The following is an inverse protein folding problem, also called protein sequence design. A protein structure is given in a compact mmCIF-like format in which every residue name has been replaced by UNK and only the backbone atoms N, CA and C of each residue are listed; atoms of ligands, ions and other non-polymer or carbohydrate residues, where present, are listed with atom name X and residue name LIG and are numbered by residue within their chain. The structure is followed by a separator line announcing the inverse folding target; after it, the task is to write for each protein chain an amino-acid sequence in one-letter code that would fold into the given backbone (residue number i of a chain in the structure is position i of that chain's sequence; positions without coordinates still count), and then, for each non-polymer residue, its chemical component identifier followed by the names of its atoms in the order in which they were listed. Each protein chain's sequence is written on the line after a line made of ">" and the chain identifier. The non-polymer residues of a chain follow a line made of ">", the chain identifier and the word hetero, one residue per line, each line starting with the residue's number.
data_IF_047084784237
#
_entry.id   IF_047084784237
#
_cell.length_a   1.000
_cell.length_b   1.000
_cell.length_c   1.000
_cell.angle_alpha   90.00
_cell.angle_beta   90.00
_cell.angle_gamma   90.00
#
_symmetry.space_group_name_H-M   'P 1'
#
loop_
_entity.id
_entity.type
_entity.pdbx_description
1 polymer ?
#
# COMPACT_ATOMS: atom_id res chain seq x y z
N UNK A 1 12.45 -53.33 -21.79
CA UNK A 1 12.54 -53.92 -20.72
C UNK A 1 12.55 -54.20 -19.66
N UNK A 2 11.47 -53.96 -19.22
CA UNK A 2 11.04 -54.72 -17.46
C UNK A 2 11.37 -53.51 -16.24
N UNK A 3 10.45 -53.39 -15.29
CA UNK A 3 8.94 -53.91 -15.32
C UNK A 3 8.53 -53.78 -13.84
N UNK A 4 7.29 -52.76 -13.81
CA UNK A 4 6.18 -53.48 -13.30
C UNK A 4 6.46 -53.42 -11.66
N UNK A 5 5.53 -52.62 -10.62
CA UNK A 5 4.13 -52.60 -10.46
C UNK A 5 4.65 -53.31 -9.10
N UNK A 6 3.32 -53.26 -8.13
CA UNK A 6 2.90 -51.95 -6.89
C UNK A 6 2.40 -52.74 -6.39
N UNK A 7 1.93 -52.09 -4.58
CA UNK A 7 1.36 -53.10 -3.59
C UNK A 7 0.41 -51.99 -2.99
N UNK A 8 -0.68 -52.33 -3.32
CA UNK A 8 -1.93 -52.04 -2.42
C UNK A 8 -2.43 -53.40 -1.57
N UNK A 9 -2.58 -53.10 -0.17
CA UNK A 9 -4.09 -54.07 0.67
C UNK A 9 -4.16 -53.00 2.21
N UNK A 10 -5.75 -53.72 2.07
CA UNK A 10 -6.39 -53.27 2.77
C UNK A 10 -7.09 -53.57 4.78
N UNK A 11 -8.13 -52.58 4.75
CA UNK A 11 -9.14 -53.12 5.97
C UNK A 11 -9.03 -53.97 7.01
N UNK A 12 -9.19 -53.23 7.65
CA UNK A 12 -10.40 -53.95 8.61
C UNK A 12 -11.38 -53.69 9.64
N UNK A 13 -12.78 -53.32 9.82
CA UNK A 13 -13.22 -52.89 10.88
C UNK A 13 -13.19 -53.97 11.83
N UNK A 14 -13.62 -53.28 13.03
CA UNK A 14 -13.72 -54.05 14.36
C UNK A 14 -14.71 -53.16 15.01
N UNK A 15 -16.02 -53.85 15.13
CA UNK A 15 -17.23 -53.33 16.06
C UNK A 15 -17.22 -54.29 17.05
N UNK A 16 -17.42 -53.57 18.50
CA UNK A 16 -18.25 -54.43 19.55
C UNK A 16 -17.76 -53.50 20.58
N UNK A 17 -19.34 -52.96 21.19
CA UNK A 17 -20.88 -53.24 21.58
C UNK A 17 -20.12 -54.35 23.18
N UNK A 18 -20.93 -53.46 24.43
CA UNK A 18 -20.94 -54.21 25.24
C UNK A 18 -20.96 -53.15 27.00
N UNK A 19 -21.91 -52.94 26.91
CA UNK A 19 -23.20 -53.02 28.12
C UNK A 19 -23.01 -53.49 29.40
N UNK A 20 -23.28 -52.71 30.28
CA UNK A 20 -23.99 -52.99 31.99
C UNK A 20 -23.19 -52.20 32.84
N UNK A 21 -24.22 -51.52 33.32
CA UNK A 21 -25.04 -51.63 34.60
C UNK A 21 -24.61 -52.35 35.87
N UNK A 22 -24.43 -51.34 36.97
CA UNK A 22 -25.14 -52.18 38.23
C UNK A 22 -24.59 -50.97 39.75
N UNK A 23 -25.00 -50.06 40.21
CA UNK A 23 -26.16 -50.34 41.40
C UNK A 23 -25.88 -50.14 42.39
N UNK A 24 -26.05 -49.12 43.53
CA UNK A 24 -26.55 -48.97 44.59
C UNK A 24 -25.69 -49.11 45.86
N UNK A 25 -25.44 -47.85 46.63
CA UNK A 25 -26.25 -47.74 47.75
C UNK A 25 -25.29 -47.06 48.89
N UNK A 26 -26.13 -45.93 49.21
CA UNK A 26 -26.52 -45.62 50.87
C UNK A 26 -25.02 -45.59 51.79
N UNK A 27 -25.05 -44.05 52.09
CA UNK A 27 -24.32 -43.65 52.89
C UNK A 27 -24.58 -42.10 53.47
N UNK A 28 -25.45 -42.17 54.26
CA UNK A 28 -26.14 -41.38 55.28
C UNK A 28 -25.29 -40.87 56.34
N UNK A 29 -24.75 -39.82 56.20
CA UNK A 29 -24.67 -38.91 57.23
C UNK A 29 -24.38 -37.19 57.46
N UNK A 30 -25.21 -36.90 57.98
CA UNK A 30 -25.38 -35.27 57.73
C UNK A 30 -24.47 -34.56 59.05
N UNK A 31 -24.11 -33.09 58.07
CA UNK A 31 -23.63 -32.45 58.78
C UNK A 31 -23.71 -31.30 58.19
N UNK A 32 -24.93 -30.72 58.97
CA UNK A 32 -25.24 -29.18 58.69
C UNK A 32 -24.18 -28.39 59.40
N UNK A 33 -23.73 -27.65 58.18
CA UNK A 33 -23.10 -26.29 58.13
C UNK A 33 -24.46 -25.04 57.89
N UNK A 34 -24.10 -24.60 58.43
CA UNK A 34 -24.76 -23.30 57.99
C UNK A 34 -24.16 -22.31 56.99
N UNK A 35 -24.74 -22.59 55.45
CA UNK A 35 -24.14 -21.94 54.05
C UNK A 35 -25.66 -20.71 54.43
N UNK A 36 -24.85 -19.35 55.22
CA UNK A 36 -25.34 -18.08 54.64
C UNK A 36 -25.58 -18.07 52.92
N UNK A 37 -27.52 -17.85 52.53
CA UNK A 37 -27.50 -18.09 51.38
C UNK A 37 -26.99 -16.02 50.79
N UNK A 38 -26.05 -16.38 50.17
CA UNK A 38 -25.53 -15.01 49.63
C UNK A 38 -26.28 -14.97 48.09
N UNK A 39 -27.74 -14.48 48.62
CA UNK A 39 -28.10 -13.80 47.21
C UNK A 39 -27.11 -13.20 45.95
N UNK A 40 -27.03 -14.24 44.93
CA UNK A 40 -26.11 -13.95 44.09
C UNK A 40 -27.23 -13.17 43.14
N UNK A 41 -27.06 -12.45 42.94
CA UNK A 41 -28.18 -11.43 42.07
C UNK A 41 -27.48 -11.73 40.46
N UNK A 42 -28.02 -11.98 40.02
CA UNK A 42 -27.85 -12.46 38.74
C UNK A 42 -27.64 -11.39 38.05
N UNK A 43 -26.09 -11.21 37.43
CA UNK A 43 -25.64 -11.13 36.60
C UNK A 43 -26.35 -10.68 35.54
N UNK A 44 -26.83 -9.25 34.70
CA UNK A 44 -27.70 -9.34 33.69
C UNK A 44 -26.78 -9.48 32.69
N UNK A 45 -27.50 -10.27 31.31
CA UNK A 45 -26.28 -10.79 30.41
C UNK A 45 -25.71 -9.44 29.86
N UNK A 46 -24.49 -9.67 30.12
CA UNK A 46 -23.55 -8.45 29.73
C UNK A 46 -23.93 -8.00 28.34
N UNK A 47 -24.36 -7.25 28.19
CA UNK A 47 -25.38 -7.04 26.76
C UNK A 47 -23.89 -6.73 25.70
N UNK A 48 -23.79 -7.24 24.54
CA UNK A 48 -22.62 -7.72 23.27
C UNK A 48 -21.75 -6.55 23.49
N UNK A 49 -20.94 -5.80 23.82
CA UNK A 49 -20.44 -4.96 24.21
C UNK A 49 -20.04 -4.26 22.90
N UNK A 50 -20.44 -2.77 22.36
CA UNK A 50 -20.36 -2.63 21.25
C UNK A 50 -19.07 -2.12 20.65
N UNK A 51 -18.69 -2.38 19.51
CA UNK A 51 -17.17 -2.03 19.25
C UNK A 51 -17.03 -0.44 19.17
N UNK A 52 -16.61 0.37 19.47
CA UNK A 52 -16.38 1.71 19.48
C UNK A 52 -15.00 1.88 19.00
N UNK A 53 -14.90 2.60 17.27
CA UNK A 53 -14.12 3.39 16.84
C UNK A 53 -14.37 4.60 16.44
N UNK A 54 -12.81 5.33 16.84
CA UNK A 54 -12.50 6.96 16.77
C UNK A 54 -11.72 7.04 15.15
N UNK A 55 -12.17 8.35 14.79
CA UNK A 55 -11.33 8.80 13.71
C UNK A 55 -10.85 9.60 14.59
N UNK A 56 -9.95 10.32 14.35
CA UNK A 56 -8.92 11.23 14.82
C UNK A 56 -8.65 12.21 13.30
N UNK A 57 -9.63 13.09 13.00
CA UNK A 57 -9.24 13.77 11.75
C UNK A 57 -10.02 15.03 11.38
N UNK A 58 -9.30 15.99 10.78
CA UNK A 58 -9.28 17.53 10.50
C UNK A 58 -10.69 18.12 10.13
N UNK A 59 -11.54 18.89 10.35
CA UNK A 59 -12.71 19.15 9.97
C UNK A 59 -12.45 20.30 9.48
N UNK A 60 -11.19 21.10 9.57
CA UNK A 60 -11.01 22.41 8.94
C UNK A 60 -9.75 22.72 8.22
N UNK A 61 -9.64 23.21 7.40
CA UNK A 61 -8.12 23.57 6.96
C UNK A 61 -7.76 22.45 5.57
N UNK A 62 -6.38 22.50 5.20
CA UNK A 62 -6.59 22.42 3.40
C UNK A 62 -6.53 20.30 3.84
N UNK A 63 -6.36 19.49 4.84
CA UNK A 63 -6.67 18.19 5.11
C UNK A 63 -8.32 17.81 5.14
N UNK A 64 -9.47 18.78 5.50
CA UNK A 64 -10.76 18.85 5.28
C UNK A 64 -11.32 18.03 4.08
N UNK A 65 -10.95 18.74 3.20
CA UNK A 65 -11.57 17.39 1.87
C UNK A 65 -11.36 16.46 2.20
N UNK A 66 -9.86 15.60 2.24
CA UNK A 66 -9.52 14.29 2.14
C UNK A 66 -10.06 13.89 3.52
N UNK A 67 -10.28 14.29 5.14
CA UNK A 67 -11.01 13.93 6.05
C UNK A 67 -12.56 13.55 5.83
N UNK A 68 -12.86 14.42 5.17
CA UNK A 68 -14.88 13.96 4.90
C UNK A 68 -14.86 12.64 3.27
N UNK A 69 -13.46 12.50 3.09
CA UNK A 69 -13.23 11.45 1.92
C UNK A 69 -13.62 10.47 2.77
N UNK A 70 -12.42 10.23 3.86
CA UNK A 70 -12.47 9.00 4.73
C UNK A 70 -13.58 8.78 5.35
N UNK A 71 -14.00 9.54 6.20
CA UNK A 71 -15.29 9.78 7.02
C UNK A 71 -16.80 9.07 5.90
N UNK A 72 -16.35 9.42 4.72
CA UNK A 72 -17.65 8.57 3.84
C UNK A 72 -17.08 7.16 3.52
N UNK A 73 -16.46 6.83 3.50
CA UNK A 73 -15.63 5.91 3.62
C UNK A 73 -16.01 4.86 4.54
N UNK A 74 -15.87 5.69 5.63
CA UNK A 74 -15.76 4.66 7.31
C UNK A 74 -17.01 4.62 7.63
N UNK A 75 -18.52 5.51 6.43
CA UNK A 75 -19.84 5.42 7.16
C UNK A 75 -20.14 4.44 6.25
N UNK A 76 -19.52 4.02 4.81
CA UNK A 76 -20.46 3.13 4.14
C UNK A 76 -19.62 1.45 5.15
N UNK A 77 -18.65 1.18 5.20
CA UNK A 77 -18.10 0.58 6.33
C UNK A 77 -19.27 0.03 7.27
N UNK A 78 -19.47 1.14 7.85
CA UNK A 78 -20.06 1.18 9.53
C UNK A 78 -21.94 0.56 8.78
N UNK A 79 -22.04 0.63 7.69
CA UNK A 79 -23.43 0.94 6.75
C UNK A 79 -23.48 -1.03 6.80
N UNK A 80 -22.69 -1.40 6.47
CA UNK A 80 -22.03 -2.39 5.71
C UNK A 80 -22.10 -3.32 6.68
N UNK A 81 -21.53 -3.28 8.04
CA UNK A 81 -21.26 -3.72 9.02
C UNK A 81 -22.92 -4.02 9.70
N UNK A 82 -23.24 -3.18 9.94
CA UNK A 82 -24.78 -2.79 10.53
C UNK A 82 -25.97 -3.83 9.59
N UNK A 83 -25.70 -3.76 8.69
CA UNK A 83 -26.43 -4.92 7.16
C UNK A 83 -26.42 -6.64 7.81
N UNK A 84 -24.76 -6.77 8.15
CA UNK A 84 -24.39 -8.34 8.15
C UNK A 84 -24.87 -8.26 9.81
N UNK A 85 -25.43 -7.36 10.59
CA UNK A 85 -25.58 -7.44 12.07
C UNK A 85 -24.98 -7.52 13.00
N UNK A 86 -23.82 -6.57 12.93
CA UNK A 86 -22.62 -6.12 13.29
C UNK A 86 -23.51 -4.49 14.28
N UNK A 87 -22.39 -4.60 15.56
CA UNK A 87 -22.95 -2.79 16.01
C UNK A 87 -21.52 -2.31 16.50
N UNK A 88 -21.45 -1.67 15.58
CA UNK A 88 -19.94 -0.53 15.63
C UNK A 88 -20.89 1.12 15.49
N UNK A 89 -19.94 1.42 16.68
CA UNK A 89 -20.03 3.13 16.86
C UNK A 89 -18.90 3.94 16.60
N UNK A 90 -19.36 4.73 15.76
CA UNK A 90 -18.02 5.46 15.08
C UNK A 90 -17.80 6.36 15.61
N UNK A 91 -16.87 7.50 16.14
CA UNK A 91 -17.04 8.55 16.80
C UNK A 91 -16.18 9.30 16.23
N UNK A 92 -15.72 10.78 16.00
CA UNK A 92 -14.93 11.43 14.94
C UNK A 92 -14.55 12.65 16.11
N UNK A 93 -13.33 12.90 16.40
CA UNK A 93 -12.84 13.58 16.65
C UNK A 93 -11.84 14.70 15.66
N UNK A 94 -12.24 16.50 16.02
CA UNK A 94 -11.95 17.25 15.04
C UNK A 94 -10.48 17.20 15.68
N UNK A 95 -9.45 17.06 14.91
CA UNK A 95 -8.26 17.36 14.90
C UNK A 95 -7.57 18.84 14.63
N UNK A 96 -8.25 19.62 14.46
CA UNK A 96 -7.99 21.22 14.12
C UNK A 96 -8.32 21.85 14.87
N UNK A 97 -9.07 21.78 15.84
CA UNK A 97 -9.69 21.97 17.18
C UNK A 97 -8.51 22.38 18.63
N UNK A 98 -8.47 23.02 18.95
CA UNK A 98 -7.31 22.96 20.31
C UNK A 98 -7.10 22.54 21.19
N UNK A 99 -8.53 22.42 22.31
CA UNK A 99 -9.12 21.02 22.84
C UNK A 99 -8.96 19.76 22.05
N UNK A 100 -8.94 18.82 20.85
CA UNK A 100 -8.87 18.08 20.52
C UNK A 100 -8.70 16.39 21.78
N UNK A 101 -7.18 16.49 22.23
CA UNK A 101 -6.95 15.68 23.27
C UNK A 101 -8.36 15.68 24.16
N UNK A 102 -8.57 16.45 24.95
CA UNK A 102 -9.50 16.39 26.10
C UNK A 102 -11.06 16.04 25.23
N UNK A 103 -11.39 16.32 24.14
CA UNK A 103 -12.56 15.57 23.25
C UNK A 103 -12.02 14.17 23.48
N UNK A 104 -11.10 13.82 22.83
CA UNK A 104 -10.77 12.34 22.95
C UNK A 104 -10.35 11.62 23.98
N UNK A 105 -10.42 12.32 24.83
CA UNK A 105 -9.86 11.66 26.59
C UNK A 105 -11.35 11.47 27.02
N UNK A 106 -12.18 12.56 26.83
CA UNK A 106 -13.52 12.34 27.25
C UNK A 106 -14.22 10.87 26.99
N UNK A 107 -14.28 10.47 25.94
CA UNK A 107 -15.02 9.50 25.19
C UNK A 107 -14.53 7.92 26.09
N UNK A 108 -15.46 7.34 26.34
CA UNK A 108 -15.49 5.80 27.13
C UNK A 108 -14.06 4.94 26.61
N UNK A 109 -13.64 4.35 27.97
CA UNK A 109 -12.44 3.60 27.27
C UNK A 109 -12.65 2.29 26.24
N UNK A 110 -13.87 1.75 26.31
CA UNK A 110 -14.27 1.04 25.01
C UNK A 110 -14.10 2.00 23.40
N UNK A 111 -14.02 2.86 23.36
CA UNK A 111 -13.27 3.92 22.16
C UNK A 111 -11.75 3.36 22.35
N UNK A 112 -11.63 2.56 22.27
CA UNK A 112 -9.95 1.91 22.26
C UNK A 112 -8.96 1.69 21.16
N UNK A 113 -9.24 1.96 19.56
CA UNK A 113 -8.98 1.85 18.75
C UNK A 113 -9.12 3.54 18.08
N UNK A 114 -7.83 3.93 17.46
CA UNK A 114 -8.13 5.16 16.87
C UNK A 114 -7.59 5.08 15.82
N UNK A 115 -8.13 5.69 14.40
CA UNK A 115 -7.63 5.88 12.99
C UNK A 115 -7.35 7.04 12.63
N UNK A 116 -5.99 7.39 12.13
CA UNK A 116 -5.30 8.84 12.28
C UNK A 116 -4.57 8.96 13.06
N UNK A 117 -3.92 10.41 13.55
CA UNK A 117 -4.16 11.51 12.76
C UNK A 117 -3.72 11.44 11.24
N UNK A 118 -3.48 12.39 10.42
CA UNK A 118 -3.22 12.55 9.20
C UNK A 118 -1.98 13.11 8.95
N UNK A 119 -1.19 14.13 10.21
CA UNK A 119 -0.02 15.04 9.98
C UNK A 119 0.78 14.62 11.65
N UNK A 120 1.69 14.64 11.28
CA UNK A 120 2.96 14.67 11.80
C UNK A 120 2.73 15.72 13.25
N UNK A 121 2.44 16.65 13.18
CA UNK A 121 2.16 17.64 14.02
C UNK A 121 1.26 17.08 14.85
N UNK A 122 0.04 16.89 14.37
CA UNK A 122 -0.76 16.06 15.72
C UNK A 122 -0.73 14.94 15.99
N UNK A 123 0.09 13.91 15.31
CA UNK A 123 0.90 13.18 16.13
C UNK A 123 1.50 13.20 17.16
N UNK A 124 2.82 14.31 17.05
CA UNK A 124 3.52 14.83 17.74
C UNK A 124 2.58 15.35 19.55
N UNK A 125 1.69 16.22 18.99
CA UNK A 125 0.05 16.35 20.24
C UNK A 125 0.21 14.96 21.04
N UNK A 126 -0.69 14.30 20.23
CA UNK A 126 -0.88 13.01 20.94
C UNK A 126 0.43 12.03 21.40
N UNK A 127 1.41 12.17 21.39
CA UNK A 127 2.57 11.93 21.69
C UNK A 127 2.73 12.47 23.22
N UNK A 128 3.18 13.67 23.36
CA UNK A 128 3.45 14.24 24.35
C UNK A 128 2.12 14.16 25.25
N UNK A 129 0.90 14.41 24.82
CA UNK A 129 -0.14 14.22 25.90
C UNK A 129 -0.05 12.85 26.65
N UNK A 130 0.91 11.82 26.30
CA UNK A 130 0.10 10.42 26.54
C UNK A 130 -0.96 9.48 26.09
N UNK A 131 -1.51 10.34 25.01
CA UNK A 131 -2.98 9.91 24.78
C UNK A 131 -2.18 8.10 23.96
N UNK A 132 -1.26 8.16 23.64
CA UNK A 132 -1.03 7.19 22.61
C UNK A 132 -0.71 5.67 23.46
N UNK A 133 -0.71 5.77 24.94
CA UNK A 133 -0.60 5.07 26.07
C UNK A 133 -1.79 4.71 26.05
N UNK A 134 -2.78 5.53 26.36
CA UNK A 134 -4.07 4.94 26.73
C UNK A 134 -4.88 4.63 25.72
N UNK A 135 -4.65 4.57 24.33
CA UNK A 135 -5.90 4.16 23.16
C UNK A 135 -4.60 3.29 22.06
N UNK A 136 -5.28 2.59 21.33
CA UNK A 136 -4.11 2.05 20.01
C UNK A 136 -4.91 3.09 18.74
N UNK A 137 -3.49 3.43 18.57
CA UNK A 137 -3.31 4.55 17.39
C UNK A 137 -2.64 3.85 15.96
N UNK A 138 -3.87 3.44 14.88
CA UNK A 138 -3.47 3.14 13.86
C UNK A 138 -3.39 4.72 12.57
N UNK A 139 -2.08 4.92 12.98
CA UNK A 139 -2.35 6.22 12.15
C UNK A 139 -2.02 6.41 10.41
N UNK A 140 -2.87 7.31 9.66
CA UNK A 140 -2.66 7.35 8.39
C UNK A 140 -1.87 8.72 7.76
N UNK A 141 -0.25 7.74 8.34
CA UNK A 141 1.12 8.80 7.76
C UNK A 141 1.89 7.58 6.95
N UNK A 142 2.57 8.06 5.91
CA UNK A 142 3.33 7.42 5.08
C UNK A 142 4.67 6.81 6.19
N UNK A 143 4.83 7.64 7.62
CA UNK A 143 5.70 7.29 8.87
C UNK A 143 5.29 7.66 9.74
N UNK A 144 6.13 6.85 10.58
CA UNK A 144 6.02 7.71 12.17
C UNK A 144 7.04 8.10 12.61
N UNK A 145 7.36 8.44 14.17
CA UNK A 145 8.58 8.77 14.43
C UNK A 145 9.38 7.53 14.61
N UNK A 146 11.24 7.71 14.09
CA UNK A 146 11.53 6.23 14.89
C UNK A 146 11.24 5.65 16.07
N UNK A 147 11.60 4.23 16.03
CA UNK A 147 11.29 3.79 17.25
C UNK A 147 9.25 3.69 17.47
N UNK A 148 8.50 4.22 16.93
CA UNK A 148 7.32 4.79 17.52
C UNK A 148 6.48 3.66 16.94
N UNK A 149 6.71 2.72 15.36
CA UNK A 149 5.93 2.04 14.84
C UNK A 149 5.77 0.70 15.27
N UNK A 150 4.62 -0.16 15.90
CA UNK A 150 4.54 -1.27 16.13
C UNK A 150 4.59 -1.18 18.19
N UNK A 151 5.37 0.15 18.17
CA UNK A 151 6.10 0.05 20.26
C UNK A 151 4.52 0.91 20.79
N UNK A 152 4.94 2.24 19.90
CA UNK A 152 3.36 3.08 20.78
C UNK A 152 2.63 3.79 19.85
N UNK A 153 2.11 3.57 18.10
CA UNK A 153 1.20 3.28 17.57
C UNK A 153 1.63 2.35 16.13
N UNK A 154 0.49 1.94 15.42
CA UNK A 154 1.03 1.17 14.29
C UNK A 154 0.57 1.90 12.70
N UNK A 155 1.12 2.36 11.48
CA UNK A 155 0.98 2.56 10.68
C UNK A 155 -0.43 1.64 9.80
N UNK A 156 -1.55 2.54 9.59
CA UNK A 156 -2.41 2.05 8.11
C UNK A 156 -2.30 2.46 7.21
N UNK A 157 -1.25 2.65 6.41
CA UNK A 157 -1.02 3.68 5.54
C UNK A 157 0.16 3.11 4.24
N UNK A 158 0.49 3.40 3.32
CA UNK A 158 1.15 2.76 2.29
C UNK A 158 3.08 3.73 3.06
N UNK A 159 3.81 3.12 2.98
CA UNK A 159 5.23 3.51 2.98
C UNK A 159 6.03 3.99 2.18
N UNK A 160 6.56 4.99 2.26
CA UNK A 160 8.04 5.05 1.22
C UNK A 160 8.35 3.45 0.71
N UNK A 161 8.94 2.81 2.03
CA UNK A 161 9.40 1.60 1.76
C UNK A 161 8.45 0.39 0.83
N UNK A 162 7.34 0.08 1.01
CA UNK A 162 6.03 -0.22 0.25
C UNK A 162 6.31 0.22 -1.03
N UNK A 163 6.20 1.83 -1.43
CA UNK A 163 6.19 1.82 -3.32
C UNK A 163 7.96 1.35 -3.52
N UNK A 164 8.98 1.36 -2.75
CA UNK A 164 10.15 0.83 -3.65
C UNK A 164 10.66 -0.75 -3.75
N UNK A 165 9.87 -1.33 -2.74
CA UNK A 165 9.34 -3.05 -2.78
C UNK A 165 8.66 -3.63 -4.09
N UNK A 166 7.47 -2.65 -4.12
CA UNK A 166 6.55 -2.58 -5.53
C UNK A 166 7.37 -2.82 -6.95
N UNK A 167 8.28 -1.35 -6.37
CA UNK A 167 8.54 -1.58 -8.38
C UNK A 167 10.01 -1.98 -8.13
N UNK A 168 10.92 -2.12 -7.35
CA UNK A 168 12.01 -3.67 -7.81
C UNK A 168 11.57 -4.65 -7.24
N UNK A 169 10.07 -4.82 -6.54
CA UNK A 169 10.11 -6.25 -7.03
C UNK A 169 9.82 -6.32 -8.11
N UNK A 170 9.04 -6.18 -9.05
CA UNK A 170 8.70 -6.18 -10.93
C UNK A 170 9.82 -6.11 -11.13
N UNK A 171 10.27 -4.39 -11.16
CA UNK A 171 11.27 -4.31 -12.24
C UNK A 171 12.75 -5.59 -12.55
N UNK A 172 12.73 -5.98 -10.96
CA UNK A 172 13.94 -7.10 -10.86
C UNK A 172 13.57 -8.22 -11.41
N UNK A 173 12.27 -8.88 -10.83
CA UNK A 173 11.68 -10.32 -10.44
C UNK A 173 11.19 -10.26 -12.03
N UNK A 174 10.15 -9.71 -12.64
CA UNK A 174 9.12 -9.71 -13.97
C UNK A 174 9.81 -9.37 -15.37
N UNK A 175 10.76 -8.35 -15.40
CA UNK A 175 11.28 -7.78 -16.04
C UNK A 175 12.95 -8.43 -16.14
N UNK A 176 13.16 -8.55 -15.09
CA UNK A 176 14.85 -9.16 -15.04
C UNK A 176 15.76 -7.78 -14.86
N UNK A 177 15.62 -6.98 -14.80
CA UNK A 177 16.10 -5.70 -15.02
C UNK A 177 17.58 -6.07 -13.40
N UNK A 178 18.58 -5.49 -13.98
CA UNK A 178 19.68 -5.95 -13.17
C UNK A 178 20.97 -4.20 -12.79
N UNK A 179 20.06 -3.33 -13.32
CA UNK A 179 20.82 -2.03 -13.49
C UNK A 179 19.90 -0.62 -13.43
N UNK A 180 20.05 0.07 -12.65
CA UNK A 180 19.39 1.18 -12.27
C UNK A 180 20.04 3.21 -12.45
N UNK A 181 18.74 3.71 -12.59
CA UNK A 181 19.51 5.14 -12.38
C UNK A 181 18.21 5.77 -11.85
N UNK A 182 18.93 6.65 -11.23
CA UNK A 182 17.36 7.63 -10.77
C UNK A 182 18.10 9.14 -11.30
N UNK A 183 17.13 9.97 -11.02
CA UNK A 183 16.69 11.40 -11.87
C UNK A 183 15.70 12.28 -11.47
N UNK A 184 16.51 13.04 -10.17
CA UNK A 184 15.35 13.75 -9.51
C UNK A 184 15.82 15.08 -9.05
N UNK A 185 14.65 15.84 -8.70
CA UNK A 185 15.07 17.12 -7.92
C UNK A 185 15.30 17.20 -7.02
N UNK A 186 16.67 18.19 -6.36
CA UNK A 186 17.26 18.89 -5.35
C UNK A 186 16.32 18.87 -3.96
N UNK A 187 15.59 18.01 -3.62
CA UNK A 187 14.96 18.44 -2.47
C UNK A 187 14.56 16.78 -1.37
N UNK A 188 14.36 17.16 -0.48
CA UNK A 188 14.10 15.88 0.56
C UNK A 188 13.05 15.02 0.65
N UNK A 189 12.33 15.27 -0.08
CA UNK A 189 11.25 13.69 -0.52
C UNK A 189 11.83 13.40 -1.73
N UNK A 190 12.95 14.05 -2.52
CA UNK A 190 13.48 12.77 -3.75
C UNK A 190 14.58 12.19 -3.12
N UNK A 191 15.31 12.99 -2.52
CA UNK A 191 16.82 12.33 -2.22
C UNK A 191 16.31 10.93 -0.87
N UNK A 192 15.14 10.94 -0.03
CA UNK A 192 14.81 10.22 0.74
C UNK A 192 14.60 9.15 -0.34
N UNK A 193 13.91 8.97 -0.86
CA UNK A 193 13.18 8.12 -1.94
C UNK A 193 14.15 7.76 -2.73
N UNK A 194 14.94 8.14 -2.93
CA UNK A 194 16.40 7.62 -4.00
C UNK A 194 17.28 6.72 -2.47
N UNK A 195 17.28 7.40 -1.65
CA UNK A 195 18.19 6.91 -0.41
C UNK A 195 17.52 5.33 -0.05
N UNK A 196 16.17 5.30 -0.40
CA UNK A 196 15.78 3.90 -0.08
C UNK A 196 15.72 2.69 -0.94
N UNK A 197 16.03 3.92 -2.57
CA UNK A 197 15.83 2.69 -3.56
C UNK A 197 17.44 2.34 -3.64
N UNK A 198 18.30 3.06 -2.96
CA UNK A 198 20.15 2.75 -3.08
C UNK A 198 20.20 1.56 -1.89
N UNK A 199 19.03 1.69 -0.90
CA UNK A 199 19.46 0.75 0.44
C UNK A 199 18.76 -0.48 -0.39
N UNK A 200 17.72 -0.60 -1.03
CA UNK A 200 17.09 -1.84 -1.25
C UNK A 200 17.77 -2.49 -2.31
N UNK A 201 18.32 -1.91 -3.24
CA UNK A 201 19.20 -1.86 -4.54
C UNK A 201 20.84 -2.72 -3.44
N UNK A 202 21.43 -2.09 -3.08
CA UNK A 202 22.45 -2.34 -2.24
C UNK A 202 22.23 -3.79 -1.43
N UNK A 203 21.27 -4.29 -0.93
CA UNK A 203 20.72 -5.00 -0.32
C UNK A 203 21.01 -6.50 -1.40
N UNK A 204 21.05 -6.21 -2.57
CA UNK A 204 21.25 -7.09 -3.67
C UNK A 204 22.22 -7.21 -4.94
N UNK A 205 23.33 -6.13 -4.16
CA UNK A 205 24.13 -6.01 -5.18
C UNK A 205 23.78 -5.49 -6.58
N UNK A 206 22.83 -4.91 -6.36
CA UNK A 206 22.58 -4.18 -7.54
C UNK A 206 22.92 -2.48 -7.78
N UNK A 207 23.60 -2.26 -8.94
CA UNK A 207 24.62 -0.85 -9.21
C UNK A 207 23.12 0.49 -8.89
N UNK A 208 23.05 1.45 -8.33
CA UNK A 208 22.39 2.38 -8.78
C UNK A 208 23.57 3.80 -9.15
N UNK A 209 23.05 4.29 -10.83
CA UNK A 209 23.67 5.28 -11.23
C UNK A 209 22.40 6.91 -10.55
N UNK A 210 23.15 7.96 -10.28
CA UNK A 210 22.24 8.96 -9.82
C UNK A 210 22.58 10.90 -10.39
N UNK A 211 21.74 11.24 -10.66
CA UNK A 211 21.67 12.50 -11.27
C UNK A 211 20.36 13.46 -10.57
N UNK A 212 21.12 14.51 -10.09
CA UNK A 212 19.78 15.90 -9.63
C UNK A 212 19.75 16.89 -10.22
N UNK A 213 18.73 17.50 -10.86
CA UNK A 213 18.66 18.55 -11.26
C UNK A 213 17.44 19.78 -10.34
N UNK A 214 17.54 20.85 -11.15
CA UNK A 214 17.01 21.93 -10.52
C UNK A 214 15.51 22.29 -11.12
N UNK A 215 14.81 22.10 -9.97
CA UNK A 215 13.61 21.83 -10.41
C UNK A 215 12.84 23.24 -10.64
N UNK A 216 13.53 24.59 -10.30
CA UNK A 216 13.06 25.57 -10.61
C UNK A 216 13.52 26.10 -12.31
N UNK A 217 14.44 25.26 -12.91
CA UNK A 217 15.09 25.51 -14.27
C UNK A 217 15.12 24.55 -15.06
N UNK A 218 13.69 24.43 -15.90
CA UNK A 218 13.46 22.90 -16.44
C UNK A 218 14.39 23.43 -17.88
N UNK A 219 15.23 24.39 -17.96
CA UNK A 219 15.89 24.39 -19.16
C UNK A 219 17.02 23.68 -19.32
N UNK A 220 18.01 23.63 -17.58
CA UNK A 220 18.67 22.71 -17.37
C UNK A 220 18.58 21.31 -17.50
N UNK A 221 17.50 20.87 -17.75
CA UNK A 221 17.15 19.33 -16.84
C UNK A 221 17.72 18.22 -17.99
N UNK A 222 17.60 18.75 -19.50
CA UNK A 222 18.33 18.15 -20.53
C UNK A 222 20.09 17.54 -20.34
N UNK A 223 20.73 19.00 -19.94
CA UNK A 223 22.26 19.07 -19.57
C UNK A 223 22.59 18.36 -18.27
N UNK A 224 21.18 18.45 -17.26
CA UNK A 224 21.59 17.50 -15.92
C UNK A 224 21.17 15.86 -16.09
N UNK A 225 20.20 15.02 -17.47
CA UNK A 225 20.32 13.92 -17.69
C UNK A 225 21.16 13.77 -18.74
N UNK A 226 22.24 14.44 -18.96
CA UNK A 226 23.22 13.68 -19.80
C UNK A 226 24.57 13.03 -19.23
N UNK A 227 24.77 13.28 -18.14
CA UNK A 227 25.90 12.39 -17.63
C UNK A 227 25.40 11.08 -17.56
N UNK A 228 23.73 10.85 -17.25
CA UNK A 228 23.65 9.55 -16.92
C UNK A 228 23.48 8.80 -18.52
N UNK A 229 22.86 9.27 -19.18
CA UNK A 229 22.53 9.21 -20.54
C UNK A 229 23.76 8.52 -21.37
N UNK A 230 25.05 9.82 -21.37
CA UNK A 230 26.23 9.43 -21.81
C UNK A 230 26.33 9.51 -23.23
N UNK A 231 25.25 10.53 -24.29
CA UNK A 231 24.97 10.67 -25.84
C UNK A 231 26.05 10.82 -26.43
N UNK A 232 26.48 10.20 -27.51
CA UNK A 232 27.14 10.14 -28.74
C UNK A 232 26.70 10.79 -29.86
N UNK A 233 27.04 11.66 -30.15
CA UNK A 233 27.09 12.25 -31.71
C UNK A 233 27.71 11.73 -32.48
N UNK A 234 27.73 10.87 -33.56
CA UNK A 234 28.50 10.25 -34.60
C UNK A 234 28.82 11.51 -36.01
N UNK A 235 30.09 12.01 -36.55
CA UNK A 235 30.21 12.96 -37.74
C UNK A 235 29.25 12.51 -38.74
N UNK A 236 28.43 13.96 -38.73
CA UNK A 236 27.59 13.98 -39.94
C UNK A 236 26.21 13.97 -39.35
N UNK A 237 26.04 13.23 -38.59
CA UNK A 237 24.43 12.72 -37.54
C UNK A 237 23.86 14.00 -36.67
N UNK A 238 22.76 14.68 -36.92
CA UNK A 238 22.65 15.21 -35.36
C UNK A 238 21.59 14.21 -34.50
N UNK A 239 21.47 13.00 -34.32
CA UNK A 239 20.82 12.31 -33.71
C UNK A 239 21.39 11.32 -33.02
N UNK A 240 21.92 11.88 -31.38
CA UNK A 240 22.68 11.62 -30.23
C UNK A 240 21.92 9.62 -30.29
N UNK A 241 23.01 9.14 -29.90
CA UNK A 241 22.75 7.60 -29.61
C UNK A 241 23.31 7.82 -27.80
N UNK A 242 22.48 6.85 -27.14
CA UNK A 242 22.43 6.83 -26.00
C UNK A 242 23.54 6.00 -25.75
N UNK A 243 24.09 6.29 -24.62
CA UNK A 243 25.31 4.83 -23.94
C UNK A 243 24.97 4.36 -22.47
N UNK A 244 23.59 4.60 -22.20
CA UNK A 244 23.26 4.53 -21.27
C UNK A 244 23.44 2.95 -20.15
N UNK A 245 23.88 2.86 -19.36
CA UNK A 245 24.39 1.54 -18.71
C UNK A 245 23.17 0.80 -17.64
N UNK A 246 22.19 1.75 -17.67
CA UNK A 246 20.84 0.99 -16.77
C UNK A 246 19.92 0.93 -17.30
N UNK A 247 18.61 -0.01 -17.12
CA UNK A 247 17.32 -0.36 -18.11
C UNK A 247 16.32 0.09 -17.36
N UNK A 248 16.59 0.51 -16.24
CA UNK A 248 15.21 1.46 -14.94
C UNK A 248 15.29 2.75 -14.74
N UNK A 249 14.52 3.80 -14.60
CA UNK A 249 15.14 4.80 -14.56
C UNK A 249 13.95 5.50 -13.37
N UNK A 250 14.20 5.81 -11.99
CA UNK A 250 13.33 6.43 -10.90
C UNK A 250 13.87 7.61 -10.95
N UNK A 251 12.08 8.34 -11.10
CA UNK A 251 11.60 9.15 -11.12
C UNK A 251 10.56 10.17 -9.79
N UNK A 252 11.44 10.03 -8.26
CA UNK A 252 10.08 10.49 -7.52
C UNK A 252 10.36 11.44 -7.14
N UNK A 253 9.42 12.16 -8.59
CA UNK A 253 8.46 13.73 -8.65
C UNK A 253 7.59 13.69 -9.30
N UNK A 254 6.61 14.97 -8.73
CA UNK A 254 5.47 15.08 -8.83
C UNK A 254 5.35 14.68 -10.68
N UNK A 255 4.49 14.06 -11.40
CA UNK A 255 4.08 14.14 -12.47
C UNK A 255 3.60 15.04 -13.46
N UNK A 256 3.51 16.26 -13.03
CA UNK A 256 3.48 17.46 -13.37
C UNK A 256 4.84 17.54 -14.46
N UNK A 257 6.07 17.22 -14.19
CA UNK A 257 7.37 17.21 -14.56
C UNK A 257 7.57 16.25 -15.42
N UNK A 258 6.93 15.20 -15.10
CA UNK A 258 7.41 14.28 -16.33
C UNK A 258 7.53 14.18 -17.80
N UNK A 259 6.30 14.81 -17.86
CA UNK A 259 6.48 15.32 -19.65
C UNK A 259 7.58 15.98 -20.10
N UNK A 260 7.80 16.78 -19.50
CA UNK A 260 9.20 17.56 -19.84
C UNK A 260 10.57 16.84 -19.48
N UNK A 261 10.70 16.03 -18.41
CA UNK A 261 12.01 15.19 -18.02
C UNK A 261 12.07 13.95 -19.65
N UNK A 262 10.95 13.43 -19.63
CA UNK A 262 10.92 12.67 -20.79
C UNK A 262 11.55 13.04 -21.80
N UNK A 263 10.74 14.91 -21.88
CA UNK A 263 11.77 15.09 -23.49
C UNK A 263 13.16 15.37 -23.56
N UNK A 264 13.41 15.45 -22.12
CA UNK A 264 14.94 15.85 -21.64
C UNK A 264 15.86 14.48 -22.19
N UNK A 265 15.05 13.61 -22.01
CA UNK A 265 15.57 12.16 -22.21
C UNK A 265 15.86 11.78 -23.99
N UNK A 266 14.52 12.01 -24.12
CA UNK A 266 14.09 11.62 -25.80
C UNK A 266 15.55 13.09 -26.45
N UNK A 267 15.65 14.10 -26.01
CA UNK A 267 16.59 14.58 -26.46
C UNK A 267 18.39 14.57 -26.64
N UNK A 268 18.25 13.63 -25.63
CA UNK A 268 19.72 13.18 -25.37
C UNK A 268 19.89 11.28 -26.08
N UNK A 269 18.48 11.02 -26.72
CA UNK A 269 18.47 9.87 -27.48
C UNK A 269 17.77 8.54 -27.09
N UNK A 270 17.02 8.98 -25.55
CA UNK A 270 16.81 7.65 -24.94
C UNK A 270 15.34 7.64 -24.55
N UNK A 271 14.88 6.44 -25.13
CA UNK A 271 13.68 5.72 -25.15
C UNK A 271 13.22 4.50 -24.55
N UNK A 272 14.33 4.32 -24.13
CA UNK A 272 14.42 2.57 -23.94
C UNK A 272 14.05 2.24 -22.58
N UNK A 273 14.23 3.28 -21.79
CA UNK A 273 14.60 2.99 -20.10
C UNK A 273 12.94 2.39 -19.45
N UNK A 274 12.62 1.52 -18.61
CA UNK A 274 11.58 1.60 -17.96
C UNK A 274 11.68 2.97 -16.65
N UNK A 275 10.49 3.78 -16.70
CA UNK A 275 10.34 4.99 -15.92
C UNK A 275 9.56 4.42 -14.36
N UNK A 276 10.09 4.61 -13.50
CA UNK A 276 9.48 4.52 -12.19
C UNK A 276 9.16 5.41 -11.20
N UNK A 277 8.09 5.60 -11.40
CA UNK A 277 7.28 6.46 -10.33
C UNK A 277 6.76 6.00 -9.01
N UNK A 278 6.48 7.25 -8.43
CA UNK A 278 5.91 7.08 -6.65
C UNK A 278 3.94 7.40 -7.03
N UNK A 279 3.60 7.04 -5.72
CA UNK A 279 2.49 7.15 -5.48
C UNK A 279 1.84 9.00 -5.70
N UNK A 280 2.65 9.46 -5.55
CA UNK A 280 2.80 10.91 -6.88
C UNK A 280 2.05 11.54 -8.37
N UNK A 281 2.28 10.18 -8.82
CA UNK A 281 1.95 10.10 -10.05
C UNK A 281 0.07 9.44 -10.07
N UNK A 282 -0.06 8.55 -9.17
CA UNK A 282 -1.00 8.24 -8.51
C UNK A 282 -2.19 9.55 -8.72
N UNK A 283 -1.62 10.30 -7.73
CA UNK A 283 -2.98 11.31 -7.29
C UNK A 283 -3.28 12.03 -8.38
N UNK A 284 -1.78 12.21 -9.21
CA UNK A 284 -2.12 13.47 -10.66
C UNK A 284 -2.89 12.66 -11.56
N UNK A 285 -2.55 11.52 -11.75
CA UNK A 285 -2.88 10.85 -13.38
C UNK A 285 -5.44 10.48 -12.74
N UNK A 286 -5.14 10.30 -11.48
CA UNK A 286 -6.67 9.69 -11.00
C UNK A 286 -7.39 10.54 -11.64
N UNK A 287 -8.72 10.21 -12.80
CA UNK A 287 -9.01 10.71 -13.45
C UNK A 287 -8.89 11.84 -14.45
N UNK A 288 -7.37 12.02 -15.06
CA UNK A 288 -7.15 13.23 -15.82
C UNK A 288 -6.59 12.06 -17.31
N UNK A 289 -7.37 12.96 -18.26
CA UNK A 289 -6.48 12.70 -19.73
C UNK A 289 -5.29 13.18 -19.43
N UNK A 290 -4.91 12.08 -20.40
CA UNK A 290 -3.64 12.24 -20.88
C UNK A 290 -2.86 12.20 -22.42
N UNK A 291 -2.14 13.33 -23.13
CA UNK A 291 -2.06 13.38 -24.27
C UNK A 291 -0.65 12.92 -24.74
N UNK A 292 -0.91 11.86 -25.51
CA UNK A 292 0.62 11.31 -25.75
C UNK A 292 1.07 10.01 -24.70
N UNK A 293 0.12 9.53 -24.24
CA UNK A 293 0.08 8.44 -23.05
C UNK A 293 1.04 7.36 -23.69
N UNK A 294 1.26 6.95 -25.16
CA UNK A 294 2.18 6.29 -25.86
C UNK A 294 3.87 6.80 -25.32
N UNK A 295 4.24 8.22 -25.18
CA UNK A 295 5.55 8.44 -24.88
C UNK A 295 5.85 8.08 -23.38
N UNK A 296 5.07 7.33 -23.08
CA UNK A 296 4.74 6.72 -21.24
C UNK A 296 4.61 5.14 -21.52
N UNK A 297 4.61 4.80 -22.47
CA UNK A 297 4.50 3.09 -22.37
C UNK A 297 5.40 2.03 -21.62
N UNK A 298 6.35 2.86 -21.14
CA UNK A 298 7.08 2.11 -19.80
C UNK A 298 7.11 2.52 -19.00
N UNK A 299 5.79 3.44 -18.88
CA UNK A 299 6.18 4.27 -16.98
C UNK A 299 4.85 3.10 -16.38
N UNK A 300 6.01 3.04 -15.15
CA UNK A 300 5.24 2.41 -13.92
C UNK A 300 5.00 2.87 -12.44
N UNK A 301 4.17 3.00 -12.12
CA UNK A 301 4.40 3.22 -10.38
C UNK A 301 3.28 2.61 -9.38
N UNK A 302 3.46 3.04 -8.23
CA UNK A 302 2.84 2.40 -7.12
C UNK A 302 1.38 2.92 -7.27
N UNK A 303 0.38 2.09 -6.40
CA UNK A 303 -0.59 2.90 -5.76
C UNK A 303 -1.02 1.59 -5.13
N UNK A 304 -1.79 2.10 -4.12
CA UNK A 304 -2.72 1.61 -2.73
C UNK A 304 -4.15 1.09 -3.05
N UNK A 305 -4.96 1.67 -3.82
CA UNK A 305 -6.18 2.06 -4.99
C UNK A 305 -6.15 1.51 -6.06
N UNK A 306 -7.26 0.44 -6.34
CA UNK A 306 -7.65 0.40 -7.66
C UNK A 306 -8.63 -0.30 -7.71
N UNK A 307 -9.63 0.84 -8.49
CA UNK A 307 -11.46 0.74 -8.64
C UNK A 307 -11.64 0.11 -9.44
N UNK A 308 -10.62 -1.21 -9.96
CA UNK A 308 -11.67 -2.63 -10.35
C UNK A 308 -11.54 -3.31 -9.67
N UNK A 309 -11.08 -3.56 -8.46
CA UNK A 309 -11.06 -4.75 -7.39
C UNK A 309 -11.67 -4.14 -6.02
N UNK A 310 -12.60 -3.00 -6.49
CA UNK A 310 -13.37 -2.43 -4.95
C UNK A 310 -14.31 -3.13 -4.54
N UNK A 311 -14.88 -3.26 -3.29
CA UNK A 311 -16.07 -3.71 -2.70
C UNK A 311 -17.07 -2.78 -3.24
N UNK A 312 -18.25 -3.73 -3.74
CA UNK A 312 -19.45 -3.04 -4.38
C UNK A 312 -19.67 -1.55 -3.63
N UNK A 313 -19.68 -1.39 -2.61
CA UNK A 313 -20.10 -0.19 -1.77
C UNK A 313 -19.06 0.62 -2.24
N UNK A 314 -17.82 0.56 -2.83
CA UNK A 314 -17.19 1.97 -3.11
C UNK A 314 -16.80 1.80 -4.89
N UNK A 315 -17.78 0.94 -5.13
CA UNK A 315 -17.55 1.27 -7.06
C UNK A 315 -18.50 2.41 -7.82
N UNK A 316 -18.90 3.31 -6.96
CA UNK A 316 -19.68 4.34 -7.15
C UNK A 316 -19.07 5.73 -7.51
N UNK A 317 -19.04 6.48 -8.81
CA UNK A 317 -17.89 7.31 -8.61
C UNK A 317 -17.27 8.41 -7.99
N UNK A 318 -16.16 8.67 -8.14
CA UNK A 318 -16.20 9.41 -7.14
C UNK A 318 -15.19 9.06 -5.65
N UNK A 319 -14.97 7.93 -5.47
CA UNK A 319 -13.84 6.78 -4.65
C UNK A 319 -12.99 6.94 -5.34
N UNK A 320 -11.95 7.12 -3.98
CA UNK A 320 -10.37 6.92 -4.45
C UNK A 320 -9.99 6.62 -3.19
N UNK A 321 -8.58 6.74 -2.81
CA UNK A 321 -7.73 6.34 -1.93
C UNK A 321 -8.33 6.32 -0.65
N UNK A 322 -8.85 7.60 -0.50
CA UNK A 322 -8.91 8.30 0.67
C UNK A 322 -9.95 7.49 1.25
N UNK A 323 -11.47 7.75 0.04
CA UNK A 323 -12.33 6.94 0.64
C UNK A 323 -12.17 5.29 1.00
N UNK A 324 -11.91 4.61 0.39
CA UNK A 324 -10.84 3.11 0.44
C UNK A 324 -10.31 3.05 1.76
N UNK A 325 -9.38 3.84 2.23
CA UNK A 325 -9.07 4.10 3.29
C UNK A 325 -9.89 4.00 4.74
N UNK A 326 -10.80 5.18 4.55
CA UNK A 326 -11.64 4.94 5.79
C UNK A 326 -12.80 3.65 5.96
N UNK A 327 -13.07 3.33 4.69
CA UNK A 327 -13.50 1.95 4.76
C UNK A 327 -12.78 0.72 5.13
N UNK A 328 -11.71 0.51 4.93
CA UNK A 328 -10.83 -0.74 5.22
C UNK A 328 -10.16 -0.13 6.62
N UNK A 329 -10.29 0.76 7.05
CA UNK A 329 -10.38 1.02 8.56
C UNK A 329 -11.29 0.91 9.52
N UNK A 330 -12.36 0.91 9.30
CA UNK A 330 -13.28 0.35 9.95
C UNK A 330 -13.27 -0.82 9.74
N UNK A 331 -13.38 -1.52 8.80
CA UNK A 331 -13.39 -3.14 8.88
C UNK A 331 -12.57 -3.69 9.73
N UNK A 332 -11.39 -3.07 9.26
CA UNK A 332 -10.03 -4.05 10.44
C UNK A 332 -10.62 -3.46 11.66
N UNK A 333 -10.66 -1.95 12.17
CA UNK A 333 -11.26 -2.28 13.84
C UNK A 333 -11.80 -2.96 14.17
N UNK A 334 -13.14 -3.35 13.40
CA UNK A 334 -14.16 -3.99 13.61
C UNK A 334 -13.34 -5.62 13.94
N UNK A 335 -12.81 -5.85 13.01
CA UNK A 335 -11.92 -7.53 13.12
C UNK A 335 -11.48 -7.33 14.38
N UNK A 336 -10.48 -6.35 14.90
CA UNK A 336 -9.49 -5.85 15.84
C UNK A 336 -10.29 -5.92 17.07
N UNK A 337 -11.58 -6.10 16.96
CA UNK A 337 -11.99 -6.01 18.58
C UNK A 337 -11.53 -5.50 19.73
N UNK A 338 -11.40 -4.30 19.71
CA UNK A 338 -10.92 -3.83 20.74
C UNK A 338 -11.81 -2.74 21.79
N UNK A 339 -11.62 -3.38 23.04
CA UNK A 339 -13.14 -2.45 23.82
C UNK A 339 -12.38 -2.08 24.72
N UNK A 340 -10.62 -2.01 24.70
CA UNK A 340 -9.81 -1.40 26.16
C UNK A 340 -9.04 -1.37 25.40
N UNK A 341 -7.49 -0.60 26.03
CA UNK A 341 -6.34 -0.53 25.60
C UNK A 341 -5.41 -1.86 26.45
N UNK A 342 -5.07 -2.67 25.35
CA UNK A 342 -4.03 -3.79 25.73
C UNK A 342 -2.40 -3.69 25.45
N UNK A 343 -1.83 -4.28 25.70
CA UNK A 343 -0.56 -3.96 25.71
C UNK A 343 -0.25 -4.18 24.38
N UNK A 344 1.09 -3.65 23.81
CA UNK A 344 1.46 -3.43 22.49
C UNK A 344 1.87 -5.18 21.85
N UNK A 345 2.38 -6.03 22.26
CA UNK A 345 2.43 -7.48 21.68
C UNK A 345 0.97 -7.82 21.59
N UNK A 346 -0.13 -7.67 22.18
CA UNK A 346 -1.55 -7.86 22.14
C UNK A 346 -1.92 -7.42 20.80
N UNK A 347 -1.76 -5.60 20.94
CA UNK A 347 -2.32 -5.25 19.95
C UNK A 347 -1.91 -5.78 18.37
N UNK A 348 -0.77 -5.85 18.36
CA UNK A 348 0.51 -6.03 17.39
C UNK A 348 -0.61 -7.62 17.05
N UNK A 349 -0.56 -8.78 17.39
CA UNK A 349 -1.12 -9.97 17.15
C UNK A 349 -2.33 -9.63 16.59
N UNK A 350 -3.36 -8.41 17.01
CA UNK A 350 -4.56 -8.50 17.02
C UNK A 350 -5.01 -8.09 15.38
N UNK A 351 -3.47 -6.94 15.48
CA UNK A 351 -3.46 -6.04 13.71
C UNK A 351 -3.66 -7.11 12.92
N UNK A 352 -2.38 -8.09 13.28
CA UNK A 352 -1.81 -9.32 12.06
C UNK A 352 -3.40 -9.53 11.55
N UNK A 353 -3.79 -10.58 12.59
CA UNK A 353 -4.72 -11.16 12.40
C UNK A 353 -6.23 -10.48 11.40
N UNK A 354 -6.57 -9.37 12.00
CA UNK A 354 -7.34 -7.91 11.50
C UNK A 354 -6.75 -7.51 10.04
N UNK A 355 -5.94 -7.74 9.71
CA UNK A 355 -5.54 -7.03 8.29
C UNK A 355 -6.12 -7.54 6.98
N UNK A 356 -6.41 -8.82 7.17
CA UNK A 356 -7.05 -9.50 6.09
C UNK A 356 -8.46 -8.91 5.45
N UNK A 357 -9.07 -8.03 6.93
CA UNK A 357 -10.95 -7.47 6.65
C UNK A 357 -10.22 -6.45 6.18
N UNK A 358 -9.03 -5.47 5.82
CA UNK A 358 -8.89 -4.53 4.92
C UNK A 358 -8.77 -4.89 3.43
N UNK A 359 -9.95 -4.78 2.73
CA UNK A 359 -10.13 -5.15 1.33
C UNK A 359 -10.34 -4.77 -0.04
N UNK A 360 -10.50 -3.26 0.49
CA UNK A 360 -10.66 -2.14 -0.59
C UNK A 360 -9.09 -1.61 -1.43
N UNK A 361 -7.74 -1.54 -0.31
CA UNK A 361 -6.86 -1.05 -0.67
C UNK A 361 -6.18 -2.56 -0.94
N UNK A 362 -4.65 -1.92 -1.43
CA UNK A 362 -3.60 -3.06 -1.58
C UNK A 362 -3.33 -4.01 -0.85
N UNK A 363 -3.28 -5.45 -0.04
CA UNK A 363 -3.35 -6.03 0.41
C UNK A 363 -2.10 -5.32 1.90
N UNK A 364 -2.80 -5.45 3.37
CA UNK A 364 -2.14 -4.83 4.85
C UNK A 364 -1.41 -6.04 5.12
N UNK A 365 -0.63 -6.13 5.76
CA UNK A 365 -0.26 -6.69 6.52
C UNK A 365 0.93 -6.29 8.17
N UNK A 366 1.00 -6.75 8.82
CA UNK A 366 2.05 -6.37 10.25
C UNK A 366 2.64 -7.93 10.11
N UNK A 367 4.00 -7.24 10.82
CA UNK A 367 5.48 -8.20 11.28
C UNK A 367 4.80 -8.29 12.32
N UNK A 368 5.94 -9.40 13.34
CA UNK A 368 6.10 -9.27 14.95
C UNK A 368 6.93 -8.53 15.69
N UNK A 369 7.09 -7.74 15.15
CA UNK A 369 7.36 -5.56 15.60
C UNK A 369 6.06 -5.14 15.37
N UNK A 370 5.04 -5.75 14.70
CA UNK A 370 3.89 -4.10 14.28
C UNK A 370 4.57 -3.14 13.51
N UNK A 371 5.18 -3.77 13.12
CA UNK A 371 5.95 -3.06 11.29
C UNK A 371 4.64 -3.05 10.35
N UNK A 372 3.71 -1.64 9.79
CA UNK A 372 2.74 -2.21 8.49
C UNK A 372 3.66 -2.56 7.17
N UNK A 373 3.41 -3.78 6.19
CA UNK A 373 4.05 -3.45 5.10
C UNK A 373 2.70 -3.65 4.36
N UNK A 374 2.72 -2.85 3.19
CA UNK A 374 1.27 -3.16 2.39
C UNK A 374 2.04 -3.66 0.79
N UNK A 375 1.32 -4.39 0.21
CA UNK A 375 1.53 -5.18 -0.70
C UNK A 375 1.07 -4.22 -2.25
N UNK A 376 1.38 -3.05 -2.57
CA UNK A 376 0.85 -1.81 -3.80
C UNK A 376 0.39 -2.37 -5.03
N UNK A 377 -0.35 -2.14 -5.88
CA UNK A 377 -0.54 -2.05 -6.70
C UNK A 377 0.25 -1.75 -7.73
N UNK A 378 0.41 -1.88 -9.02
CA UNK A 378 0.84 -0.99 -9.99
C UNK A 378 0.11 -0.69 -10.98
N UNK A 379 0.82 0.25 -11.44
CA UNK A 379 0.05 0.91 -12.49
C UNK A 379 0.51 1.42 -13.88
N UNK A 380 0.20 1.45 -15.13
CA UNK A 380 0.73 2.33 -15.97
C UNK A 380 0.03 3.48 -16.63
N UNK A 381 0.48 4.46 -17.16
CA UNK A 381 0.08 5.68 -17.80
C UNK A 381 -1.06 4.94 -19.31
N UNK A 382 -1.73 5.77 -18.69
CA UNK A 382 -3.12 5.66 -19.94
C UNK A 382 -3.75 7.07 -20.73
N UNK A 383 -4.11 6.55 -21.95
CA UNK A 383 -5.45 8.07 -22.00
C UNK A 383 -5.86 8.73 -21.44
N UNK A 384 -6.16 7.30 -20.29
CA UNK A 384 -7.76 8.00 -19.50
C UNK A 384 -7.06 8.19 -17.99
N UNK A 385 -5.43 8.55 -18.13
CA UNK A 385 -4.90 8.74 -16.98
C UNK A 385 -4.15 7.28 -16.61
N UNK A 386 -4.89 6.28 -16.11
CA UNK A 386 -3.68 5.44 -15.54
C UNK A 386 -4.63 4.13 -15.36
N UNK A 387 -4.13 2.86 -15.61
CA UNK A 387 -5.01 1.27 -15.75
C UNK A 387 -3.66 0.77 -14.87
N UNK A 388 -4.56 -0.43 -14.53
CA UNK A 388 -3.91 -1.72 -14.01
C UNK A 388 -2.68 -2.14 -14.66
N UNK A 389 -1.37 -2.49 -14.36
CA UNK A 389 -0.43 -2.66 -14.92
C UNK A 389 -0.76 -4.37 -15.46
N UNK A 390 -0.62 -4.66 -16.28
CA UNK A 390 -0.44 -5.87 -17.30
C UNK A 390 1.14 -5.98 -17.17
N UNK A 391 1.43 -7.14 -16.32
CA UNK A 391 3.03 -7.14 -16.62
C UNK A 391 3.50 -8.18 -18.07
N UNK A 392 2.26 -8.67 -18.24
CA UNK A 392 2.46 -9.94 -20.05
C UNK A 392 2.64 -8.64 -20.68
N UNK A 393 1.30 -7.83 -21.35
CA UNK A 393 1.65 -6.77 -22.27
C UNK A 393 2.82 -5.47 -22.04
N UNK A 394 2.96 -5.60 -20.77
CA UNK A 394 3.85 -4.82 -20.79
C UNK A 394 5.47 -5.32 -21.24
N UNK A 395 5.92 -6.38 -21.02
CA UNK A 395 7.05 -7.49 -21.34
C UNK A 395 7.12 -6.87 -23.21
N UNK A 396 6.00 -7.55 -23.76
CA UNK A 396 6.02 -7.33 -25.06
C UNK A 396 5.92 -5.90 -25.59
N UNK A 397 5.24 -4.67 -24.77
CA UNK A 397 5.81 -3.53 -25.00
C UNK A 397 7.24 -2.86 -25.16
N UNK A 398 7.76 -3.63 -23.76
CA UNK A 398 9.36 -2.90 -23.85
C UNK A 398 9.86 -3.85 -24.86
N UNK A 399 9.87 -5.26 -25.21
CA UNK A 399 10.50 -6.06 -26.81
C UNK A 399 10.04 -5.07 -27.32
N UNK A 400 9.62 -4.99 -27.77
CA UNK A 400 9.02 -3.95 -29.52
C UNK A 400 9.92 -2.35 -28.87
N UNK A 401 9.58 -1.77 -27.88
CA UNK A 401 10.61 -0.27 -27.56
C UNK A 401 11.84 -1.01 -27.70
N UNK A 402 12.32 -2.06 -27.43
CA UNK A 402 13.80 -2.33 -27.52
C UNK A 402 14.23 -2.64 -28.60
N UNK A 403 13.66 -3.16 -29.33
CA UNK A 403 13.85 -3.45 -30.90
C UNK A 403 13.94 -2.17 -31.78
N UNK A 404 12.44 -1.46 -32.14
CA UNK A 404 12.66 -0.17 -32.70
C UNK A 404 13.98 0.55 -32.72
N UNK A 405 14.62 0.84 -31.07
CA UNK A 405 15.77 1.14 -30.71
C UNK A 405 16.88 1.03 -31.22
N UNK A 406 16.73 -0.39 -31.39
CA UNK A 406 18.05 -0.92 -31.85
C UNK A 406 18.31 -0.87 -33.42
N UNK A 407 17.59 -0.77 -34.04
CA UNK A 407 17.22 -0.53 -35.79
C UNK A 407 17.74 0.88 -35.73
N UNK A 408 17.18 1.91 -34.67
CA UNK A 408 17.22 3.30 -34.97
C UNK A 408 18.58 3.60 -34.73
N UNK A 409 19.71 2.64 -33.96
CA UNK A 409 20.79 2.74 -33.71
C UNK A 409 21.33 2.03 -34.49
N UNK A 410 21.44 1.63 -35.26
CA UNK A 410 22.02 0.67 -36.52
C UNK A 410 21.46 1.83 -38.12
N UNK A 411 21.11 2.67 -38.34
CA UNK A 411 20.60 3.72 -38.65
C UNK A 411 19.68 2.80 -39.41
N UNK A 412 18.73 1.85 -39.49
CA UNK A 412 17.98 1.26 -39.68
C UNK A 412 16.56 1.98 -39.85
N UNK A 413 15.47 1.90 -40.99
CA UNK A 413 13.94 2.43 -40.41
C UNK A 413 13.83 1.95 -39.36
N UNK A 414 12.92 2.91 -38.41
CA UNK A 414 12.15 1.85 -37.32
C UNK A 414 10.88 2.08 -37.57
N UNK A 415 10.51 2.67 -38.52
CA UNK A 415 8.77 3.30 -39.23
C UNK A 415 9.38 2.68 -40.53
N UNK A 416 7.28 2.12 -41.18
CA UNK A 416 7.04 2.13 -42.27
C UNK A 416 6.94 3.38 -43.03
N UNK A 417 6.60 3.52 -44.32
CA UNK A 417 6.25 4.67 -45.45
C UNK A 417 5.37 5.46 -45.16
N UNK A 418 4.51 4.92 -43.95
CA UNK A 418 3.43 5.70 -43.67
C UNK A 418 3.65 6.15 -42.18
N UNK A 419 4.96 5.70 -41.41
CA UNK A 419 5.43 6.64 -39.89
C UNK A 419 4.56 5.58 -38.59
N UNK A 420 4.12 4.55 -39.58
CA UNK A 420 3.77 3.53 -38.13
C UNK A 420 5.17 2.66 -37.82
N UNK A 421 5.06 2.58 -36.07
CA UNK A 421 6.03 1.58 -35.84
C UNK A 421 6.16 0.58 -37.00
N UNK A 422 7.62 -0.22 -37.15
CA UNK A 422 8.09 -1.58 -37.34
C UNK A 422 8.13 -2.16 -36.64
N UNK A 423 7.13 -3.33 -36.30
CA UNK A 423 7.10 -4.20 -35.27
C UNK A 423 7.57 -5.69 -36.26
N UNK A 424 8.58 -5.85 -35.62
CA UNK A 424 9.02 -7.18 -36.48
C UNK A 424 8.16 -8.34 -35.46
N UNK A 425 7.31 -9.22 -36.65
CA UNK A 425 6.74 -10.68 -36.17
C UNK A 425 5.32 -10.22 -36.42
N UNK A 426 4.54 -8.80 -36.48
CA UNK A 426 3.31 -9.02 -37.00
C UNK A 426 3.01 -10.03 -37.88
N UNK A 427 2.04 -11.46 -37.85
CA UNK A 427 1.75 -11.79 -39.37
C UNK A 427 0.99 -11.13 -40.01
#
# INVERSE_FOLDING_TARGET
>A
MTSLVPWFRPLRRGALAGTLLLALALGLCGCQFPFGKRDATPTAPEAPQQTCVVLALPASGPYAPIAAKIKRGAAAAQQELAAAGGKLRLETVNTAAANWLETLAALPPACAVVGGPLRDVTYGQAQKSGALEQRAFFSFMPTLKSGDEGARAWRFFPSPQDQIDALVGFATGELGIRSYGAFHPADTYAARMTGLLAQTLGKRNIPLRQATYNAADPTSWSDAAAPLINPVTAEGSSTPVPQTEFEALFLPDSWKNIDMITQSLLYNGEDRLVLLGTTLWEQSLSGRQVPRAENFALAVFPGAWNAQRAPAALRAQGNDFWTALGYDFVNFAAALALNSRLTTPEITARARRAASAARAMAPLAYDNAGVAHQKLHLFQVSPGGMKPLDATQFRETRAAVLERAALRMQGLPSVDAQGNPLVPGAP
#
